data_IF_396208716297
#
_entry.id   IF_396208716297
#
_cell.length_a   1.000
_cell.length_b   1.000
_cell.length_c   1.000
_cell.angle_alpha   90.00
_cell.angle_beta   90.00
_cell.angle_gamma   90.00
#
_symmetry.space_group_name_H-M   'P 1'
#
loop_
_entity.id
_entity.type
_entity.pdbx_description
1 polymer ?
#
# COMPACT_ATOMS: atom_id res chain seq x y z
N UNK A 1 16.53 -7.00 -11.45
CA UNK A 1 16.17 -7.62 -10.85
C UNK A 1 16.51 -7.44 -9.11
N UNK A 2 15.81 -7.41 -8.15
CA UNK A 2 15.72 -7.10 -6.47
C UNK A 2 16.08 -8.88 -5.89
N UNK A 3 17.15 -9.07 -5.28
CA UNK A 3 17.05 -10.74 -4.74
C UNK A 3 16.63 -11.27 -5.71
N UNK A 4 16.99 -11.06 -7.03
CA UNK A 4 17.07 -12.50 -8.24
C UNK A 4 15.23 -12.11 -8.02
N UNK A 5 14.56 -11.75 -7.97
CA UNK A 5 13.02 -11.54 -7.77
C UNK A 5 12.85 -10.17 -9.04
N UNK A 6 11.73 -10.46 -9.80
CA UNK A 6 11.19 -9.32 -10.62
C UNK A 6 10.05 -9.05 -10.06
N UNK A 7 10.42 -7.73 -9.83
CA UNK A 7 9.85 -6.36 -9.16
C UNK A 7 9.26 -5.62 -9.88
N UNK A 8 7.73 -5.06 -9.56
CA UNK A 8 6.74 -4.51 -9.85
C UNK A 8 6.26 -3.14 -8.77
N UNK A 9 6.49 -1.68 -9.39
CA UNK A 9 5.88 -1.23 -7.81
C UNK A 9 5.23 -0.28 -8.76
N UNK A 10 3.79 -0.53 -8.06
CA UNK A 10 2.63 0.14 -8.14
C UNK A 10 2.21 1.26 -7.50
N UNK A 11 2.53 2.02 -8.24
CA UNK A 11 1.93 3.70 -7.93
C UNK A 11 0.98 4.23 -8.07
N UNK A 12 -0.56 3.87 -7.33
CA UNK A 12 -1.41 4.19 -7.48
C UNK A 12 -1.86 6.36 -7.68
N UNK A 13 -2.11 7.03 -8.55
CA UNK A 13 -2.19 8.18 -8.28
C UNK A 13 -4.15 8.55 -8.88
N UNK A 14 -4.09 9.67 -8.04
CA UNK A 14 -5.09 10.69 -8.72
C UNK A 14 -5.08 12.03 -8.02
N UNK A 15 -4.91 12.87 -9.40
CA UNK A 15 -4.61 14.26 -9.15
C UNK A 15 -3.24 14.82 -8.27
N UNK A 16 -1.76 13.87 -8.91
CA UNK A 16 -0.93 13.44 -8.29
C UNK A 16 -0.08 14.50 -9.53
N UNK A 17 -0.44 15.51 -10.11
CA UNK A 17 0.58 16.06 -10.94
C UNK A 17 1.91 16.78 -10.28
N UNK A 18 1.52 16.99 -9.50
CA UNK A 18 2.83 17.86 -8.90
C UNK A 18 3.69 17.32 -8.20
N UNK A 19 3.48 16.06 -7.77
CA UNK A 19 4.59 15.37 -7.36
C UNK A 19 4.96 14.03 -7.84
N UNK A 20 3.85 13.00 -8.81
CA UNK A 20 4.07 11.69 -9.28
C UNK A 20 5.41 11.69 -10.37
N UNK A 21 6.03 12.87 -11.09
CA UNK A 21 6.97 12.42 -11.57
C UNK A 21 8.01 13.03 -10.91
N UNK A 22 8.35 13.27 -9.61
CA UNK A 22 9.26 13.36 -9.00
C UNK A 22 9.44 11.83 -7.93
N UNK A 23 8.20 11.45 -7.97
CA UNK A 23 8.08 9.88 -6.92
C UNK A 23 8.79 8.98 -8.43
N UNK A 24 8.28 9.18 -9.24
CA UNK A 24 8.77 8.01 -10.65
C UNK A 24 10.56 8.28 -10.62
N UNK A 25 10.90 9.48 -10.78
CA UNK A 25 12.27 9.54 -11.31
C UNK A 25 13.02 8.97 -10.00
N UNK A 26 12.32 9.46 -8.76
CA UNK A 26 13.33 8.57 -7.64
C UNK A 26 13.35 7.47 -7.55
N UNK A 27 11.76 6.96 -7.26
CA UNK A 27 12.25 5.19 -7.70
C UNK A 27 12.76 4.54 -8.60
N UNK A 28 13.15 5.26 -10.04
CA UNK A 28 14.26 4.69 -10.90
C UNK A 28 15.30 5.06 -10.51
N UNK A 29 15.46 6.01 -10.04
CA UNK A 29 17.14 6.06 -9.59
C UNK A 29 17.55 5.92 -8.35
N UNK A 30 16.84 4.94 -7.19
CA UNK A 30 17.10 4.33 -6.06
C UNK A 30 17.07 2.31 -6.77
N UNK A 31 16.33 2.40 -7.30
CA UNK A 31 15.70 1.13 -7.75
C UNK A 31 15.80 0.57 -9.41
N UNK A 32 16.99 0.90 -10.18
CA UNK A 32 16.70 0.52 -11.61
C UNK A 32 16.49 -0.64 -11.99
N UNK A 33 16.43 -1.60 -11.41
CA UNK A 33 16.33 -2.53 -11.51
C UNK A 33 14.59 -3.47 -11.40
N UNK A 34 13.96 -2.45 -10.90
CA UNK A 34 12.36 -2.58 -10.78
C UNK A 34 11.58 -1.93 -11.78
N UNK A 35 10.79 -2.46 -12.21
CA UNK A 35 9.57 -1.41 -13.07
C UNK A 35 8.76 -0.88 -12.64
N UNK A 36 8.33 -0.03 -13.09
CA UNK A 36 7.31 0.96 -12.37
C UNK A 36 6.21 1.03 -13.23
N UNK A 37 4.59 0.71 -12.45
CA UNK A 37 3.93 1.03 -13.09
C UNK A 37 2.56 2.41 -12.43
N UNK A 38 2.27 3.32 -12.77
CA UNK A 38 1.62 4.20 -12.43
C UNK A 38 -0.08 3.61 -12.81
N UNK A 39 -0.70 3.66 -11.91
CA UNK A 39 -1.94 3.37 -12.30
C UNK A 39 -3.01 5.07 -11.80
N UNK A 40 -3.15 5.57 -12.98
CA UNK A 40 -4.17 6.66 -13.03
C UNK A 40 -5.84 6.54 -12.58
N UNK A 41 -6.21 6.95 -11.33
CA UNK A 41 -7.32 6.60 -11.21
C UNK A 41 -8.33 8.13 -11.43
N UNK A 42 -8.09 8.10 -12.99
CA UNK A 42 -9.26 8.90 -13.93
C UNK A 42 -8.58 10.53 -13.25
N UNK A 43 -7.47 10.70 -13.43
CA UNK A 43 -7.30 12.05 -12.94
C UNK A 43 -7.54 13.59 -14.00
N UNK A 44 -8.04 14.52 -13.65
CA UNK A 44 -8.32 15.75 -14.31
C UNK A 44 -7.23 16.48 -14.97
N UNK A 45 -6.04 16.44 -13.83
CA UNK A 45 -4.65 16.93 -14.35
C UNK A 45 -3.56 15.93 -15.46
N UNK A 46 -2.77 16.79 -15.05
CA UNK A 46 -1.34 16.34 -16.17
C UNK A 46 -0.63 15.01 -15.67
N UNK A 47 -1.13 14.37 -14.66
CA UNK A 47 -0.78 13.18 -13.68
C UNK A 47 -0.24 12.56 -14.64
N UNK A 48 -0.91 11.71 -15.30
CA UNK A 48 -0.65 10.48 -16.39
C UNK A 48 0.56 11.01 -17.18
N UNK A 49 0.69 12.18 -18.14
CA UNK A 49 1.50 12.23 -18.60
C UNK A 49 2.83 12.52 -18.17
N UNK A 50 2.63 13.08 -16.91
CA UNK A 50 4.00 13.61 -16.50
C UNK A 50 4.66 12.32 -15.67
N UNK A 51 4.23 11.52 -15.55
CA UNK A 51 4.41 9.73 -15.04
C UNK A 51 4.92 8.95 -16.06
N UNK A 52 4.39 8.79 -17.29
CA UNK A 52 4.88 8.30 -18.59
C UNK A 52 6.20 9.50 -19.04
N UNK A 53 6.12 10.79 -18.69
CA UNK A 53 7.80 11.61 -19.03
C UNK A 53 8.70 11.38 -17.93
N UNK A 54 8.46 10.92 -17.01
CA UNK A 54 9.70 10.15 -15.80
C UNK A 54 9.67 8.83 -15.84
N UNK A 55 9.20 8.34 -17.04
CA UNK A 55 9.13 7.00 -17.49
C UNK A 55 8.89 5.64 -16.52
N UNK A 56 7.86 6.16 -16.26
CA UNK A 56 6.90 4.96 -15.92
C UNK A 56 5.74 4.56 -16.93
N UNK A 57 6.29 2.80 -16.79
CA UNK A 57 4.53 2.66 -17.83
C UNK A 57 3.01 3.25 -17.09
N UNK A 58 2.39 3.65 -17.91
CA UNK A 58 0.84 4.06 -17.30
C UNK A 58 -0.12 3.58 -17.40
N UNK A 59 -1.36 2.89 -16.78
CA UNK A 59 -2.48 2.63 -17.66
C UNK A 59 -3.46 3.34 -16.37
N UNK A 60 -4.27 4.43 -17.43
CA UNK A 60 -5.03 5.35 -16.88
C UNK A 60 -6.64 4.89 -16.69
N UNK A 61 -7.13 4.72 -15.82
CA UNK A 61 -9.02 4.46 -15.59
C UNK A 61 -9.76 5.31 -15.97
N UNK A 62 -10.73 5.50 -16.66
CA UNK A 62 -11.78 5.92 -17.23
C UNK A 62 -12.48 7.11 -16.33
N UNK A 63 -12.57 6.45 -14.93
CA UNK A 63 -13.28 7.21 -13.94
C UNK A 63 -12.39 6.87 -12.95
N UNK A 64 -12.49 7.29 -11.69
CA UNK A 64 -12.27 7.18 -10.17
C UNK A 64 -12.57 6.14 -9.90
N UNK A 65 -11.91 4.94 -9.27
CA UNK A 65 -12.40 3.67 -8.82
C UNK A 65 -12.18 3.88 -7.47
N UNK A 66 -11.04 4.39 -6.75
CA UNK A 66 -10.43 4.64 -5.54
C UNK A 66 -9.29 3.34 -5.81
N UNK A 67 -8.47 3.75 -4.47
CA UNK A 67 -6.89 3.19 -4.47
C UNK A 67 -6.73 1.72 -4.64
N UNK A 68 -8.76 1.01 -4.13
CA UNK A 68 -8.55 -0.57 -4.18
C UNK A 68 -8.79 -0.64 -5.33
N UNK A 69 -9.49 -0.45 -6.22
CA UNK A 69 -9.61 -0.49 -7.64
C UNK A 69 -8.24 -0.19 -8.71
N UNK A 70 -7.56 0.78 -8.12
CA UNK A 70 -6.35 1.01 -8.77
C UNK A 70 -5.26 0.05 -8.67
N UNK A 71 -5.32 -0.65 -7.38
CA UNK A 71 -4.77 -1.58 -6.74
C UNK A 71 -4.60 -2.75 -7.25
N UNK A 72 -6.03 -3.17 -7.49
CA UNK A 72 -6.74 -4.40 -8.25
C UNK A 72 -5.96 -4.94 -9.53
N UNK A 73 -6.07 -3.22 -10.46
CA UNK A 73 -5.70 -3.34 -11.60
C UNK A 73 -4.41 -3.49 -11.67
N UNK A 74 -3.23 -2.94 -10.62
CA UNK A 74 -1.79 -3.15 -10.97
C UNK A 74 -1.38 -4.54 -10.67
N UNK A 75 -2.09 -5.32 -9.37
CA UNK A 75 -1.72 -6.62 -9.04
C UNK A 75 -2.30 -7.50 -10.47
N UNK A 76 -3.10 -7.27 -10.76
CA UNK A 76 -3.59 -7.47 -12.23
C UNK A 76 -2.60 -8.03 -13.28
N UNK A 77 -2.27 -6.59 -13.49
CA UNK A 77 -1.33 -6.54 -14.74
C UNK A 77 0.42 -7.04 -13.53
N UNK A 78 0.87 -7.14 -13.09
CA UNK A 78 1.54 -8.14 -12.23
C UNK A 78 1.06 -9.70 -12.38
N UNK A 79 0.47 -10.39 -12.30
CA UNK A 79 -0.16 -11.32 -12.65
C UNK A 79 0.39 -12.09 -13.71
N UNK A 80 -0.18 -10.91 -14.97
CA UNK A 80 -0.23 -11.11 -16.51
C UNK A 80 1.03 -11.52 -16.89
N UNK A 81 2.11 -9.98 -16.29
CA UNK A 81 3.28 -10.19 -16.66
C UNK A 81 4.62 -10.73 -16.18
N UNK A 82 3.88 -11.33 -15.00
CA UNK A 82 5.01 -12.97 -14.75
C UNK A 82 5.72 -12.13 -13.39
N UNK A 83 5.41 -11.02 -12.68
CA UNK A 83 6.17 -10.18 -11.46
C UNK A 83 6.18 -11.53 -10.26
N UNK A 84 7.51 -11.58 -9.82
CA UNK A 84 7.69 -12.07 -8.30
C UNK A 84 7.37 -11.19 -7.20
N UNK A 85 6.64 -10.49 -7.38
CA UNK A 85 6.85 -9.30 -6.40
C UNK A 85 5.63 -8.12 -6.39
N UNK A 86 5.09 -7.29 -6.21
CA UNK A 86 4.56 -6.32 -6.08
C UNK A 86 4.86 -5.48 -4.83
N UNK A 87 4.93 -3.96 -4.75
CA UNK A 87 5.58 -3.22 -4.16
C UNK A 87 4.25 -2.25 -4.14
N UNK A 88 3.19 -1.93 -3.82
CA UNK A 88 2.48 -0.32 -3.42
C UNK A 88 3.85 0.58 -2.96
N UNK A 89 3.64 1.97 -3.85
CA UNK A 89 4.20 3.41 -2.87
C UNK A 89 3.08 3.91 -3.74
N UNK A 90 2.67 4.90 -2.53
CA UNK A 90 2.02 6.11 -2.93
C UNK A 90 2.97 7.61 -3.75
N UNK A 91 1.82 7.79 -4.46
CA UNK A 91 2.06 9.00 -5.44
C UNK A 91 2.63 10.65 -4.72
N UNK A 92 2.83 10.54 -3.07
CA UNK A 92 2.84 11.49 -2.58
C UNK A 92 4.23 11.90 -1.96
N UNK A 93 5.22 11.18 -2.41
CA UNK A 93 6.50 11.30 -2.47
C UNK A 93 7.06 10.78 -0.23
N UNK A 94 5.47 10.03 0.27
CA UNK A 94 5.96 10.04 1.83
C UNK A 94 6.61 8.66 1.87
N UNK A 95 6.51 8.03 1.10
CA UNK A 95 7.36 6.58 1.14
C UNK A 95 8.51 6.41 0.32
N UNK A 96 9.41 5.91 1.04
CA UNK A 96 11.38 6.57 0.46
C UNK A 96 11.43 4.64 -0.31
N UNK A 97 11.47 5.19 -1.10
CA UNK A 97 12.15 4.03 -2.29
C UNK A 97 13.24 3.04 -2.02
N UNK A 98 14.33 3.66 -0.81
CA UNK A 98 15.49 2.46 -0.45
C UNK A 98 15.01 1.85 0.63
N UNK A 99 13.87 1.66 1.41
CA UNK A 99 13.31 0.86 2.27
C UNK A 99 12.76 -0.11 1.23
N UNK A 100 12.20 -0.60 -0.07
CA UNK A 100 12.27 -1.64 -0.72
C UNK A 100 12.94 -2.49 -0.56
N UNK A 101 14.17 -3.03 -1.02
CA UNK A 101 14.82 -4.30 -0.70
C UNK A 101 14.83 -4.65 0.67
N UNK A 102 14.64 -3.93 1.79
CA UNK A 102 14.43 -4.24 2.83
C UNK A 102 12.86 -4.71 3.32
N UNK A 103 11.85 -4.44 2.54
CA UNK A 103 10.27 -4.98 2.42
C UNK A 103 10.83 -6.74 1.49
N UNK A 104 11.22 -6.08 0.50
CA UNK A 104 11.64 -7.76 -0.83
C UNK A 104 12.17 -8.38 0.71
N UNK A 105 13.07 -8.36 1.14
CA UNK A 105 14.55 -9.12 2.02
C UNK A 105 12.77 -9.78 2.82
N UNK A 106 11.90 -9.20 3.74
CA UNK A 106 11.14 -9.93 4.44
C UNK A 106 10.02 -11.12 3.85
N UNK A 107 10.24 -10.89 2.35
CA UNK A 107 9.20 -12.04 1.66
C UNK A 107 9.96 -13.25 2.23
N UNK A 108 11.17 -13.02 2.40
CA UNK A 108 11.66 -15.23 2.36
C UNK A 108 11.01 -15.92 3.59
N UNK A 109 10.01 -14.90 4.72
CA UNK A 109 9.47 -15.74 5.88
C UNK A 109 8.14 -15.17 5.56
N UNK A 110 7.72 -14.55 4.97
CA UNK A 110 6.15 -13.89 4.82
C UNK A 110 5.52 -13.92 3.11
N UNK A 111 4.45 -13.34 3.31
CA UNK A 111 3.82 -13.34 1.99
C UNK A 111 3.42 -11.87 1.96
N UNK A 112 2.85 -11.18 3.46
CA UNK A 112 3.03 -9.62 2.98
C UNK A 112 4.34 -9.17 3.91
N UNK A 113 4.52 -7.96 3.36
CA UNK A 113 5.32 -7.23 4.09
C UNK A 113 4.90 -5.79 4.25
N UNK A 114 4.61 -5.04 5.81
CA UNK A 114 3.88 -3.95 5.90
C UNK A 114 5.51 -3.22 6.19
N UNK A 115 6.01 -2.18 5.81
CA UNK A 115 6.52 -1.15 6.17
C UNK A 115 6.12 0.00 7.45
N UNK A 116 6.49 0.04 8.63
CA UNK A 116 5.31 -0.05 9.41
C UNK A 116 6.06 2.02 10.18
N UNK A 117 5.68 2.85 10.19
CA UNK A 117 5.49 4.01 10.85
C UNK A 117 5.98 3.94 12.17
N UNK A 118 5.76 3.18 13.22
CA UNK A 118 5.67 3.50 14.65
C UNK A 118 6.66 1.93 14.66
N UNK A 119 7.34 1.46 14.23
CA UNK A 119 8.15 0.27 14.52
C UNK A 119 9.15 0.87 15.46
N UNK A 120 9.65 2.20 15.31
CA UNK A 120 10.94 3.08 15.98
C UNK A 120 11.74 3.35 15.18
N UNK A 121 11.53 3.83 13.92
CA UNK A 121 12.61 4.84 12.90
C UNK A 121 11.41 5.53 12.54
N UNK A 122 11.64 7.42 12.86
CA UNK A 122 10.79 8.17 12.47
C UNK A 122 9.90 9.08 14.03
N UNK A 123 10.28 10.28 13.94
CA UNK A 123 9.08 11.02 14.67
C UNK A 123 7.43 10.98 14.55
N UNK A 124 7.04 9.74 13.72
CA UNK A 124 5.50 10.37 13.02
C UNK A 124 4.83 9.85 14.46
N UNK A 125 4.58 11.01 15.39
CA UNK A 125 3.14 11.09 16.52
C UNK A 125 1.69 11.06 15.67
N UNK A 126 0.40 9.90 16.51
CA UNK A 126 -0.57 10.34 16.25
C UNK A 126 -0.79 10.58 18.00
N UNK A 127 -1.92 11.78 18.06
CA UNK A 127 -2.36 12.03 18.96
C UNK A 127 -3.99 12.14 18.96
N UNK A 128 -4.63 12.13 20.10
CA UNK A 128 -5.92 12.32 20.51
C UNK A 128 -6.81 10.67 20.07
N UNK A 129 -7.90 10.68 19.90
CA UNK A 129 -8.68 9.01 19.98
C UNK A 129 -8.41 8.36 18.75
N UNK A 130 -8.15 9.03 18.01
CA UNK A 130 -7.38 8.16 16.41
C UNK A 130 -6.09 7.26 16.93
N UNK A 131 -5.39 7.16 17.96
CA UNK A 131 -4.64 7.01 18.85
C UNK A 131 -4.56 5.29 19.44
N UNK A 132 -6.03 5.52 20.11
CA UNK A 132 -6.72 4.50 20.40
C UNK A 132 -7.37 4.05 19.64
N UNK A 133 -7.69 4.28 18.77
CA UNK A 133 -8.61 3.10 17.79
C UNK A 133 -7.72 2.79 16.84
N UNK A 134 -6.57 3.12 16.92
CA UNK A 134 -5.30 2.43 15.56
C UNK A 134 -4.67 1.35 17.11
N UNK A 135 -4.48 1.41 18.17
CA UNK A 135 -4.32 0.79 19.43
C UNK A 135 -4.95 -0.53 19.24
N UNK A 136 -6.45 -0.39 19.44
CA UNK A 136 -7.19 -1.27 19.65
C UNK A 136 -7.26 -2.45 17.83
N UNK A 137 -7.08 -1.60 17.05
CA UNK A 137 -6.71 -2.48 15.78
C UNK A 137 -5.60 -3.26 15.42
N UNK A 138 -4.62 -2.74 15.74
CA UNK A 138 -3.48 -3.26 15.96
C UNK A 138 -3.28 -4.58 17.38
N UNK A 139 -3.97 -4.39 18.44
CA UNK A 139 -4.09 -5.57 18.78
C UNK A 139 -4.88 -6.55 18.37
N UNK A 140 -5.95 -6.52 17.99
CA UNK A 140 -6.65 -7.84 17.46
C UNK A 140 -6.19 -8.12 16.49
N UNK A 141 -5.39 -7.34 15.59
CA UNK A 141 -5.24 -7.92 14.38
C UNK A 141 -3.40 -8.45 14.45
N UNK A 142 -2.56 -7.92 15.37
CA UNK A 142 -1.68 -8.83 16.28
C UNK A 142 -1.50 -10.13 17.08
N UNK A 143 -2.83 -10.31 17.28
CA UNK A 143 -3.33 -11.21 18.18
C UNK A 143 -3.74 -12.24 16.58
N UNK A 144 -4.37 -12.08 15.47
CA UNK A 144 -4.85 -12.75 14.67
C UNK A 144 -3.85 -13.25 13.78
N UNK A 145 -3.02 -12.44 13.66
CA UNK A 145 -1.51 -12.87 13.01
C UNK A 145 -0.35 -13.69 13.50
N UNK A 146 -0.56 -13.89 15.11
CA UNK A 146 0.79 -14.00 15.52
C UNK A 146 1.49 -13.32 15.95
N UNK A 147 1.84 -12.61 15.44
CA UNK A 147 2.84 -11.48 15.42
C UNK A 147 2.68 -9.92 16.30
N UNK A 148 3.08 -8.88 16.38
CA UNK A 148 3.20 -7.43 16.87
C UNK A 148 2.92 -7.04 15.10
N UNK A 149 2.00 -6.40 14.95
CA UNK A 149 1.75 -5.46 14.02
C UNK A 149 1.07 -4.21 14.45
N UNK A 150 2.24 -3.18 14.28
CA UNK A 150 2.18 -1.55 14.89
C UNK A 150 1.69 -0.67 14.03
N UNK A 151 1.68 -1.00 12.84
CA UNK A 151 0.85 -0.38 11.82
C UNK A 151 0.19 -1.07 10.91
N UNK A 152 -1.07 -1.32 11.11
CA UNK A 152 -2.31 -2.15 10.17
C UNK A 152 -2.71 -1.15 8.85
N UNK A 153 -2.48 0.23 8.90
CA UNK A 153 -2.88 1.13 8.06
C UNK A 153 -2.20 2.01 6.60
N UNK A 154 -0.75 1.25 6.99
CA UNK A 154 0.54 1.56 6.02
C UNK A 154 -0.27 0.92 4.91
N UNK A 155 0.38 2.03 4.00
CA UNK A 155 0.33 1.64 2.28
C UNK A 155 1.49 0.90 1.57
N UNK A 156 2.58 1.27 2.18
CA UNK A 156 3.66 1.09 2.16
C UNK A 156 4.18 -0.43 1.91
N UNK A 157 3.55 -1.71 1.24
CA UNK A 157 3.40 -2.83 0.99
C UNK A 157 4.32 -3.67 0.33
N UNK A 158 4.69 -4.82 0.27
CA UNK A 158 5.24 -5.76 -0.71
C UNK A 158 4.41 -7.07 -0.49
N UNK A 159 4.06 -7.76 -1.61
CA UNK A 159 3.93 -8.46 -1.47
C UNK A 159 4.37 -9.91 -2.57
N UNK A 160 4.56 -11.74 -2.43
CA UNK A 160 4.92 -12.28 -3.22
C UNK A 160 3.83 -12.94 -4.24
N UNK A 161 4.44 -13.55 -5.20
CA UNK A 161 3.46 -13.71 -5.97
C UNK A 161 2.39 -15.03 -5.32
N UNK A 162 2.04 -15.17 -4.49
CA UNK A 162 0.60 -16.19 -4.21
C UNK A 162 -0.10 -15.19 -3.79
N UNK A 163 0.20 -13.87 -2.94
CA UNK A 163 -0.97 -12.56 -2.91
C UNK A 163 -1.20 -11.82 -3.97
N UNK A 164 -0.39 -11.67 -5.13
CA UNK A 164 -0.47 -11.19 -6.11
C UNK A 164 -1.67 -11.76 -7.06
N UNK A 165 -1.53 -13.18 -6.99
CA UNK A 165 -2.88 -13.97 -7.56
C UNK A 165 -4.16 -13.85 -6.70
N UNK A 166 -4.08 -13.81 -5.88
CA UNK A 166 -4.96 -13.47 -4.63
C UNK A 166 -5.74 -12.34 -4.87
N UNK A 167 -4.91 -11.05 -5.30
CA UNK A 167 -4.92 -9.52 -5.08
C UNK A 167 -5.63 -9.40 -6.56
N UNK A 168 -4.90 -10.06 -7.80
CA UNK A 168 -5.88 -9.62 -8.89
C UNK A 168 -7.57 -10.18 -8.99
N UNK A 169 -7.51 -11.09 -8.54
CA UNK A 169 -9.07 -11.51 -8.39
C UNK A 169 -9.73 -10.92 -7.45
N UNK A 170 -9.47 -10.99 -6.07
CA UNK A 170 -9.94 -10.17 -5.12
C UNK A 170 -9.46 -9.11 -4.54
N UNK A 171 -9.19 -7.57 -4.35
CA UNK A 171 -8.88 -6.80 -3.78
C UNK A 171 -10.37 -5.99 -3.30
N UNK A 172 -10.15 -5.35 -2.09
CA UNK A 172 -11.76 -4.34 -1.40
C UNK A 172 -11.11 -2.85 -2.42
N UNK A 173 -12.66 -2.51 -2.88
CA UNK A 173 -12.51 -1.18 -3.43
C UNK A 173 -12.56 -0.21 -2.58
N UNK A 174 -13.11 -0.13 -1.65
CA UNK A 174 -13.32 1.05 -0.43
C UNK A 174 -12.29 1.34 0.60
N UNK A 175 -12.38 2.26 0.36
CA UNK A 175 -11.15 3.00 1.33
C UNK A 175 -10.98 2.45 3.31
N UNK A 176 -9.59 2.05 3.41
CA UNK A 176 -9.41 1.21 4.68
C UNK A 176 -9.66 -0.05 4.16
N UNK A 177 -10.51 -0.08 3.19
CA UNK A 177 -10.16 -2.08 3.06
C UNK A 177 -9.44 -2.35 2.60
N UNK A 178 -8.89 -1.42 1.31
CA UNK A 178 -7.71 -2.11 0.81
C UNK A 178 -6.36 -2.25 1.27
N UNK A 179 -6.61 -1.46 2.96
CA UNK A 179 -5.35 -1.92 3.88
C UNK A 179 -5.59 -3.16 5.41
N UNK A 180 -6.69 -2.58 5.67
CA UNK A 180 -7.58 -3.39 7.27
C UNK A 180 -8.54 -4.89 6.76
N UNK A 181 -9.03 -4.77 5.31
CA UNK A 181 -9.71 -5.57 5.20
C UNK A 181 -8.99 -6.73 4.31
N UNK A 182 -7.79 -6.18 3.72
CA UNK A 182 -6.88 -7.13 2.64
C UNK A 182 -6.21 -8.07 4.33
N UNK A 183 -5.79 -7.33 5.44
CA UNK A 183 -4.54 -7.69 6.10
C UNK A 183 -5.44 -8.56 6.93
N UNK A 184 -6.70 -8.80 7.59
CA UNK A 184 -7.77 -9.64 7.54
C UNK A 184 -8.10 -10.80 7.20
N UNK A 185 -8.11 -10.72 5.46
CA UNK A 185 -7.88 -11.65 4.65
C UNK A 185 -7.12 -12.51 4.04
N UNK A 186 -5.91 -11.99 4.36
CA UNK A 186 -4.42 -12.69 4.31
C UNK A 186 -4.43 -13.81 5.65
N UNK A 187 -4.34 -12.81 6.67
CA UNK A 187 -4.21 -13.73 7.92
C UNK A 187 -5.11 -14.96 7.83
N UNK A 188 -6.46 -15.14 7.89
CA UNK A 188 -7.74 -16.02 7.99
C UNK A 188 -7.45 -17.15 6.46
N UNK A 189 -6.16 -16.53 5.61
CA UNK A 189 -6.39 -17.76 4.54
C UNK A 189 -4.59 -18.74 4.95
N UNK A 190 -4.39 -17.91 5.60
CA UNK A 190 -2.97 -18.70 6.75
C UNK A 190 -1.58 -17.93 5.83
N UNK A 191 -1.83 -16.76 5.16
CA UNK A 191 -0.57 -16.09 4.65
C UNK A 191 0.51 -15.77 6.02
N UNK A 192 1.57 -15.77 5.96
CA UNK A 192 2.16 -14.64 7.03
C UNK A 192 2.11 -13.17 6.51
N UNK A 193 2.63 -12.38 7.62
CA UNK A 193 2.12 -11.05 7.32
C UNK A 193 3.82 -10.98 8.42
N UNK A 194 4.36 -9.59 8.24
CA UNK A 194 5.73 -8.99 8.64
C UNK A 194 5.63 -7.62 8.62
N UNK A 195 6.18 -7.23 9.56
CA UNK A 195 6.39 -5.67 9.41
C UNK A 195 7.48 -5.59 9.73
N UNK A 196 8.05 -4.30 8.71
CA UNK A 196 9.65 -3.74 9.02
C UNK A 196 9.28 -2.66 9.32
N UNK A 197 10.19 -1.88 10.13
CA UNK A 197 10.44 -0.60 10.36
C UNK A 197 10.86 0.20 9.09
N UNK A 198 10.12 1.85 8.80
CA UNK A 198 10.79 2.76 8.00
C UNK A 198 10.32 4.01 8.47
N UNK A 199 11.28 4.92 8.05
CA UNK A 199 10.96 6.59 8.56
C UNK A 199 9.92 6.85 7.12
N UNK A 200 9.45 7.81 7.89
CA UNK A 200 8.13 8.13 6.75
C UNK A 200 8.77 9.58 6.35
N UNK A 201 8.38 10.33 5.23
CA UNK A 201 8.89 11.40 4.65
C UNK A 201 7.22 12.54 5.31
N UNK A 202 7.81 13.48 5.18
CA UNK A 202 6.79 14.59 4.43
C UNK A 202 6.27 14.60 3.22
N UNK A 203 4.35 14.81 3.17
CA UNK A 203 4.12 15.01 1.99
C UNK A 203 5.01 15.79 0.70
N UNK A 204 5.12 15.75 -0.41
CA UNK A 204 5.76 16.68 -1.50
C UNK A 204 5.25 18.18 -1.48
N UNK A 205 3.90 17.22 -1.52
CA UNK A 205 2.57 17.88 -2.82
C UNK A 205 1.61 17.88 -2.35
N UNK A 206 0.00 17.98 -2.53
CA UNK A 206 -0.89 17.87 -3.04
C UNK A 206 -1.82 18.19 -1.66
N UNK A 207 -3.21 17.72 -1.43
CA UNK A 207 -4.12 17.87 -0.23
C UNK A 207 -4.71 16.65 0.33
N UNK A 208 -4.43 16.39 1.36
CA UNK A 208 -5.16 14.91 2.26
C UNK A 208 -6.39 14.72 1.67
N UNK A 209 -6.38 13.58 1.27
CA UNK A 209 -7.55 12.95 0.50
C UNK A 209 -8.99 12.91 1.44
N UNK A 210 -8.92 13.49 2.97
CA UNK A 210 -9.90 13.00 3.64
C UNK A 210 -10.03 14.14 4.70
N UNK A 211 -11.24 14.48 4.90
CA UNK A 211 -11.63 15.33 6.44
C UNK A 211 -11.58 14.55 7.71
N UNK A 212 -11.11 15.18 8.61
CA UNK A 212 -11.25 14.56 9.78
C UNK A 212 -12.28 13.29 9.97
N UNK A 213 -13.88 14.49 10.03
CA UNK A 213 -15.00 13.41 10.27
C UNK A 213 -15.07 12.23 9.08
N UNK A 214 -14.62 11.86 7.86
CA UNK A 214 -14.55 11.19 7.31
C UNK A 214 -13.41 10.15 7.70
N UNK A 215 -12.21 10.49 8.11
CA UNK A 215 -11.76 9.25 9.11
C UNK A 215 -11.93 8.33 10.29
N UNK A 216 -12.95 9.38 10.97
CA UNK A 216 -13.49 8.38 12.18
C UNK A 216 -14.83 7.82 11.67
N UNK A 217 -15.53 7.91 10.63
CA UNK A 217 -16.61 7.38 9.97
C UNK A 217 -15.94 6.03 9.23
N UNK A 218 -14.90 6.00 8.87
CA UNK A 218 -14.02 4.97 8.21
C UNK A 218 -13.49 3.86 9.56
N UNK A 219 -12.86 4.62 10.49
CA UNK A 219 -12.42 3.45 11.28
C UNK A 219 -13.86 3.08 12.65
N UNK A 220 -14.86 3.83 12.66
CA UNK A 220 -16.31 2.86 12.98
C UNK A 220 -16.48 1.66 11.92
N UNK A 221 -15.84 2.24 10.73
CA UNK A 221 -16.76 1.21 9.53
C UNK A 221 -15.58 -0.44 9.61
N UNK A 222 -13.96 0.06 9.82
CA UNK A 222 -13.42 -0.62 9.66
C UNK A 222 -13.29 -1.82 10.93
N UNK A 223 -13.87 -1.20 12.18
CA UNK A 223 -14.05 -1.75 13.42
C UNK A 223 -15.24 -2.92 12.71
N UNK A 224 -16.38 -2.17 12.43
CA UNK A 224 -17.51 -3.32 12.49
C UNK A 224 -17.32 -4.48 11.49
N UNK A 225 -16.29 -4.09 10.68
CA UNK A 225 -15.71 -5.15 9.44
C UNK A 225 -14.97 -6.23 10.07
N UNK A 226 -14.28 -5.79 10.96
CA UNK A 226 -13.44 -6.51 11.99
C UNK A 226 -14.12 -7.45 12.69
N UNK A 227 -15.36 -6.89 13.46
CA UNK A 227 -16.52 -7.85 14.14
C UNK A 227 -17.02 -8.49 13.62
N UNK A 228 -17.17 -8.19 12.24
CA UNK A 228 -17.43 -9.26 11.37
C UNK A 228 -17.44 -10.45 10.82
N UNK A 229 -16.28 -10.12 10.72
CA UNK A 229 -15.05 -10.61 10.42
C UNK A 229 -14.46 -11.72 11.47
N UNK A 230 -14.79 -11.27 12.73
CA UNK A 230 -14.49 -12.20 13.45
C UNK A 230 -16.02 -13.39 14.23
N UNK A 231 -17.25 -12.45 13.22
CA UNK A 231 -18.09 -13.44 13.28
C UNK A 231 -18.51 -14.66 12.64
N UNK A 232 -17.81 -14.34 11.24
CA UNK A 232 -18.31 -15.16 10.54
C UNK A 232 -16.94 -15.92 9.92
N UNK A 233 -17.27 -17.61 10.73
CA UNK A 233 -16.51 -18.50 10.10
C UNK A 233 -16.14 -19.01 8.57
#
# INVERSE_FOLDING_TARGET
MINNKRVLIIVPAWNEAESVGDVVREIRGELPEADVLVVDDGSADDTARLAQQAGAAVTRLPFNLGVGGVMRLGYRYARSEGYDVAVQIDADGQHDPRYVPKLVDGLQDASLVIGARFAGEGDYQVRGPRRWSMALLSMVLSSMAGCKLTDTTSGFRACDRALIDLFADWYPVEYLGDTVETLVRVIRLGYRVRQVPVAMRYRFAGTPSHSTIKALLYLCRAFLTLLLALIRR
#
